data_IF_202508263585
#
_entry.id   IF_202508263585
#
_cell.length_a   1.000
_cell.length_b   1.000
_cell.length_c   1.000
_cell.angle_alpha   90.00
_cell.angle_beta   90.00
_cell.angle_gamma   90.00
#
_symmetry.space_group_name_H-M   'P 1'
#
loop_
_entity.id
_entity.type
_entity.pdbx_description
1 polymer ?
#
# COMPACT_ATOMS: atom_id res chain seq x y z
N UNK A 1 6.84 -19.31 -18.06
CA UNK A 1 5.63 -20.15 -17.03
C UNK A 1 5.69 -18.86 -16.37
N UNK A 2 4.07 -17.60 -16.03
CA UNK A 2 3.90 -16.18 -16.04
C UNK A 2 4.77 -16.43 -14.37
N UNK A 3 5.52 -15.80 -14.72
CA UNK A 3 6.02 -14.88 -12.95
C UNK A 3 4.22 -14.12 -12.59
N UNK A 4 4.02 -14.94 -11.74
CA UNK A 4 2.72 -14.99 -11.06
C UNK A 4 2.91 -13.74 -10.12
N UNK A 5 2.74 -12.14 -10.55
CA UNK A 5 2.58 -11.68 -9.47
C UNK A 5 1.64 -11.48 -8.95
N UNK A 6 1.70 -11.24 -7.65
CA UNK A 6 1.14 -11.78 -6.50
C UNK A 6 0.35 -10.70 -6.35
N UNK A 7 -1.20 -10.86 -6.67
CA UNK A 7 -1.94 -9.64 -6.19
C UNK A 7 -2.35 -9.88 -4.94
N UNK A 8 -2.38 -8.37 -3.70
CA UNK A 8 -2.80 -8.95 -2.78
C UNK A 8 -3.86 -7.30 -2.48
N UNK A 9 -4.88 -7.85 -1.31
CA UNK A 9 -5.18 -6.89 -0.75
C UNK A 9 -5.68 -6.63 1.05
N UNK A 10 -5.01 -5.86 1.43
CA UNK A 10 -4.96 -5.63 2.83
C UNK A 10 -5.97 -4.25 3.65
N UNK A 11 -6.20 -4.63 4.49
CA UNK A 11 -6.73 -3.09 5.51
C UNK A 11 -6.00 -2.92 6.61
N UNK A 12 -5.77 -1.83 6.92
CA UNK A 12 -4.93 -1.38 8.01
C UNK A 12 -4.91 0.09 7.52
N UNK A 13 -3.96 0.90 7.91
CA UNK A 13 -3.15 2.23 8.23
C UNK A 13 -2.31 2.70 7.44
N UNK A 14 -2.79 3.87 7.37
CA UNK A 14 -1.08 4.38 6.47
C UNK A 14 -0.60 5.21 7.79
N UNK A 15 0.60 5.11 8.32
CA UNK A 15 1.45 5.68 9.33
C UNK A 15 2.40 6.71 9.26
N UNK A 16 3.13 6.43 8.13
CA UNK A 16 3.84 7.09 7.74
C UNK A 16 3.84 7.62 6.22
N UNK A 17 4.61 8.70 5.86
CA UNK A 17 5.04 8.86 4.56
C UNK A 17 6.81 8.82 4.48
N UNK A 18 7.32 7.92 3.73
CA UNK A 18 8.91 7.92 3.84
C UNK A 18 9.47 9.01 2.63
N UNK A 19 9.03 9.56 1.95
CA UNK A 19 9.36 10.04 0.83
C UNK A 19 9.20 9.68 -0.56
N UNK A 20 9.01 10.44 -2.16
CA UNK A 20 9.05 9.40 -3.17
C UNK A 20 8.42 8.38 -3.38
N UNK A 21 6.88 8.93 -3.04
CA UNK A 21 5.65 7.83 -3.20
C UNK A 21 5.70 6.65 -2.36
N UNK A 22 6.35 6.77 -1.49
CA UNK A 22 6.55 5.41 -0.18
C UNK A 22 6.02 6.07 1.06
N UNK A 23 5.12 5.16 1.72
CA UNK A 23 4.49 5.05 3.32
C UNK A 23 5.00 3.59 3.48
N UNK A 24 4.42 3.90 4.91
CA UNK A 24 5.00 2.55 6.03
C UNK A 24 2.99 2.38 6.03
N UNK A 25 2.78 1.21 5.85
CA UNK A 25 1.21 0.70 6.45
C UNK A 25 1.46 -0.10 7.43
N UNK A 26 0.07 -0.64 7.96
CA UNK A 26 0.58 -0.78 9.15
C UNK A 26 -0.94 -2.04 9.35
N UNK A 27 -0.78 -3.31 9.60
CA UNK A 27 -2.25 -4.53 9.99
C UNK A 27 -1.79 -4.85 11.47
N UNK A 28 -2.28 -5.33 11.86
CA UNK A 28 -2.47 -6.46 12.70
C UNK A 28 -1.43 -7.47 12.91
N UNK A 29 -0.67 -7.72 11.59
CA UNK A 29 0.53 -8.67 11.39
C UNK A 29 1.51 -7.80 11.66
N UNK A 30 1.91 -6.53 11.34
CA UNK A 30 2.92 -6.26 11.27
C UNK A 30 3.09 -4.61 10.25
N UNK A 31 4.25 -4.14 9.97
CA UNK A 31 4.34 -3.15 9.01
C UNK A 31 4.74 -3.54 7.94
N UNK A 32 4.92 -2.99 6.75
CA UNK A 32 5.07 -3.30 4.86
C UNK A 32 5.23 -1.63 4.48
N UNK A 33 6.49 -1.69 3.88
CA UNK A 33 6.47 -0.09 2.75
C UNK A 33 5.51 -0.90 1.61
N UNK A 34 4.97 0.63 1.17
CA UNK A 34 3.60 0.66 0.33
C UNK A 34 4.24 1.35 -0.93
N UNK A 35 4.11 1.35 -2.53
CA UNK A 35 4.22 2.84 -3.09
C UNK A 35 2.82 2.95 -3.54
N UNK A 36 2.69 4.09 -3.31
CA UNK A 36 1.09 4.69 -3.85
C UNK A 36 1.56 5.55 -4.84
N UNK A 37 1.49 5.52 -6.26
CA UNK A 37 1.42 6.60 -6.78
C UNK A 37 0.88 7.98 -6.62
N UNK A 38 1.28 8.70 -7.11
CA UNK A 38 0.25 9.92 -7.00
C UNK A 38 -1.28 10.47 -7.78
N UNK A 39 -1.41 9.61 -8.54
CA UNK A 39 -2.59 9.33 -9.56
C UNK A 39 -3.58 8.69 -9.04
N UNK A 40 -3.01 7.12 -8.14
CA UNK A 40 -3.64 6.27 -7.36
C UNK A 40 -4.86 6.86 -6.03
N UNK A 41 -4.03 7.80 -5.36
CA UNK A 41 -5.01 8.75 -4.52
C UNK A 41 -6.63 9.50 -4.85
N UNK A 42 -6.78 9.60 -6.39
CA UNK A 42 -8.02 10.08 -6.83
C UNK A 42 -8.57 11.21 -6.20
N UNK A 43 -7.74 12.31 -5.02
CA UNK A 43 -7.96 13.04 -4.53
C UNK A 43 -8.84 12.61 -3.20
N UNK A 44 -8.32 11.61 -2.87
CA UNK A 44 -8.81 10.82 -1.47
C UNK A 44 -7.76 11.15 -0.17
N UNK A 45 -7.85 12.15 0.69
CA UNK A 45 -6.96 12.45 1.71
C UNK A 45 -7.28 11.10 2.78
N UNK A 46 -6.46 10.47 2.82
CA UNK A 46 -6.18 9.79 4.31
C UNK A 46 -5.08 10.35 5.35
N UNK A 47 -5.72 9.66 6.75
CA UNK A 47 -4.83 10.29 7.65
C UNK A 47 -4.74 9.25 8.57
N UNK A 48 -3.65 8.81 9.54
CA UNK A 48 -3.21 8.10 10.29
C UNK A 48 -4.21 7.39 11.11
N UNK A 49 -5.32 7.97 11.01
CA UNK A 49 -6.71 7.51 11.63
C UNK A 49 -7.77 6.77 11.17
N UNK A 50 -7.64 6.67 9.71
CA UNK A 50 -8.30 6.16 8.72
C UNK A 50 -8.31 5.08 8.11
N UNK A 51 -9.05 4.12 8.93
CA UNK A 51 -8.69 2.26 8.03
C UNK A 51 -8.93 2.32 6.54
N UNK A 52 -8.06 1.96 5.72
CA UNK A 52 -7.55 1.85 4.40
C UNK A 52 -8.05 0.27 4.06
N UNK A 53 -8.53 0.15 3.19
CA UNK A 53 -8.25 -0.77 1.93
C UNK A 53 -7.12 -0.62 0.59
N UNK A 54 -5.79 -1.45 0.72
CA UNK A 54 -5.14 -1.31 -0.25
C UNK A 54 -5.30 -2.71 -1.59
N UNK A 55 -5.24 -2.53 -2.33
CA UNK A 55 -5.18 -3.86 -3.31
C UNK A 55 -3.63 -3.20 -4.57
N UNK A 56 -3.15 -4.55 -4.34
CA UNK A 56 -2.06 -4.10 -5.24
C UNK A 56 -0.86 -5.55 -5.86
N UNK A 57 0.46 -5.34 -6.31
CA UNK A 57 1.03 -6.67 -6.38
C UNK A 57 2.62 -6.84 -5.54
N UNK A 58 3.06 -7.37 -5.13
CA UNK A 58 4.11 -7.93 -4.48
C UNK A 58 5.41 -7.82 -5.19
N UNK A 59 6.14 -6.58 -5.34
CA UNK A 59 7.39 -6.33 -5.86
C UNK A 59 8.36 -7.39 -5.13
N UNK A 60 8.98 -7.65 -5.68
CA UNK A 60 10.11 -8.84 -5.19
C UNK A 60 11.69 -8.04 -5.64
N UNK A 61 11.92 -7.45 -6.59
CA UNK A 61 12.92 -6.89 -7.51
C UNK A 61 13.88 -5.62 -6.46
N UNK A 62 13.13 -5.19 -5.17
CA UNK A 62 14.09 -4.27 -3.94
C UNK A 62 14.41 -5.88 -3.04
N UNK A 63 15.32 -5.02 -2.55
CA UNK A 63 15.62 -5.77 -0.94
C UNK A 63 14.78 -6.28 0.15
N UNK A 64 13.79 -5.32 -0.31
CA UNK A 64 12.54 -5.82 0.93
C UNK A 64 11.37 -5.75 0.17
N UNK A 65 10.60 -6.73 0.57
CA UNK A 65 9.42 -6.89 0.43
C UNK A 65 8.26 -5.37 -0.06
N UNK A 66 7.71 -5.26 -1.01
CA UNK A 66 6.82 -4.03 -1.23
C UNK A 66 5.84 -4.66 -1.97
N UNK A 67 4.70 -3.23 -1.34
CA UNK A 67 3.64 -3.59 -2.34
C UNK A 67 3.65 -2.64 -3.60
N UNK A 68 3.38 -2.61 -4.40
CA UNK A 68 2.76 -1.34 -5.42
C UNK A 68 1.29 -1.33 -5.71
N UNK A 69 0.89 -0.22 -5.46
CA UNK A 69 -0.79 0.05 -4.82
C UNK A 69 -1.40 0.49 -6.27
N UNK A 70 -2.26 -0.33 -6.42
CA UNK A 70 -3.14 -0.36 -8.18
C UNK A 70 -4.26 0.81 -7.69
N UNK A 71 -4.55 0.51 -5.99
CA UNK A 71 -5.74 0.80 -5.70
C UNK A 71 -5.73 1.19 -3.84
N UNK A 72 -7.17 2.52 -3.85
CA UNK A 72 -6.88 3.05 -2.14
C UNK A 72 -8.24 3.67 -2.10
N UNK A 73 -8.77 2.57 -1.06
CA UNK A 73 -10.54 3.10 -0.27
C UNK A 73 -10.39 3.21 1.31
N UNK A 74 -10.66 4.34 1.35
CA UNK A 74 -11.33 4.49 2.89
C UNK A 74 -12.35 2.80 3.33
N UNK A 75 -12.19 2.44 4.50
CA UNK A 75 -13.07 2.00 4.84
C UNK A 75 -13.94 2.85 5.53
N UNK A 76 -15.43 2.59 4.99
CA UNK A 76 -16.19 3.24 5.57
C UNK A 76 -17.01 2.96 7.51
#
# INVERSE_FOLDING_TARGET
>A
MANEDTIVELTGHITQSLGDEMYLFKDSTGEIQIEIDNNHWLGLDVTPEDTVIIRGEVDSEWNTPQIDVDSIQKKA
#
